data_IF_507148922736
#
_entry.id   IF_507148922736
#
_cell.length_a   1.000
_cell.length_b   1.000
_cell.length_c   1.000
_cell.angle_alpha   90.00
_cell.angle_beta   90.00
_cell.angle_gamma   90.00
#
_symmetry.space_group_name_H-M   'P 1'
#
loop_
_entity.id
_entity.type
_entity.pdbx_description
1 polymer ?
#
# COMPACT_ATOMS: atom_id res chain seq x y z
N UNK A 1 -11.62 15.37 3.97
CA UNK A 1 -11.67 14.54 5.21
C UNK A 1 -11.36 15.81 6.01
N UNK A 2 -12.35 16.40 7.24
CA UNK A 2 -11.75 16.97 7.96
C UNK A 2 -10.21 17.01 8.58
N UNK A 3 -10.06 18.31 8.67
CA UNK A 3 -8.61 18.45 9.18
C UNK A 3 -8.52 17.96 10.58
N UNK A 4 -9.13 18.25 11.61
CA UNK A 4 -9.14 17.96 12.85
C UNK A 4 -9.93 16.63 12.51
N UNK A 5 -10.24 15.49 11.89
CA UNK A 5 -10.36 14.09 11.85
C UNK A 5 -9.23 13.37 11.94
N UNK A 6 -8.35 13.99 10.73
CA UNK A 6 -7.50 13.64 10.35
C UNK A 6 -5.96 13.33 11.78
N UNK A 7 -5.75 15.13 12.25
CA UNK A 7 -5.20 15.00 13.42
C UNK A 7 -5.71 13.83 14.14
N UNK A 8 -7.10 13.78 14.86
CA UNK A 8 -7.19 12.76 15.49
C UNK A 8 -6.74 11.12 15.58
N UNK A 9 -7.33 10.64 14.08
CA UNK A 9 -6.85 9.37 13.71
C UNK A 9 -4.85 9.42 14.05
N UNK A 10 -4.44 10.48 13.83
CA UNK A 10 -2.66 10.48 13.72
C UNK A 10 -2.49 10.32 15.89
N UNK A 11 -3.45 11.27 16.12
CA UNK A 11 -2.97 11.10 17.77
C UNK A 11 -3.28 9.81 18.33
N UNK A 12 -3.91 9.33 17.85
CA UNK A 12 -4.95 7.50 18.06
C UNK A 12 -3.31 6.33 17.71
N UNK A 13 -3.01 6.57 16.51
CA UNK A 13 -2.77 5.61 15.42
C UNK A 13 -0.82 6.09 16.44
N UNK A 14 -0.76 7.19 16.65
CA UNK A 14 1.32 7.06 17.35
C UNK A 14 0.68 7.10 18.90
N UNK A 15 -0.22 6.82 19.69
CA UNK A 15 -0.77 6.47 20.70
C UNK A 15 -0.82 4.89 20.78
N UNK A 16 -1.21 4.37 19.47
CA UNK A 16 -1.77 2.82 19.66
C UNK A 16 0.20 2.17 19.84
N UNK A 17 0.73 2.46 19.15
CA UNK A 17 1.81 2.36 18.34
C UNK A 17 2.90 2.71 19.56
N UNK A 18 2.83 3.71 20.77
CA UNK A 18 3.71 3.87 21.53
C UNK A 18 3.28 2.78 23.00
N UNK A 19 2.20 2.37 22.60
CA UNK A 19 1.66 1.60 24.13
C UNK A 19 2.33 0.33 23.34
N UNK A 20 2.30 -0.20 22.42
CA UNK A 20 2.72 -1.98 21.54
C UNK A 20 4.28 -1.90 21.92
N UNK A 21 4.85 -0.75 22.18
CA UNK A 21 6.49 -0.62 21.90
C UNK A 21 7.38 -2.13 22.38
N UNK A 22 6.51 -2.66 23.38
CA UNK A 22 7.36 -3.85 24.02
C UNK A 22 7.18 -5.28 23.15
N UNK A 23 5.97 -5.17 22.13
CA UNK A 23 5.64 -5.99 21.16
C UNK A 23 6.73 -5.97 19.64
N UNK A 24 6.65 -4.26 19.43
CA UNK A 24 7.03 -3.84 18.32
C UNK A 24 7.34 -2.71 18.31
N UNK A 25 8.60 -2.39 18.73
CA UNK A 25 9.24 -1.23 19.29
C UNK A 25 9.17 -0.20 17.62
N UNK A 26 8.82 1.05 18.41
CA UNK A 26 8.63 1.86 17.33
C UNK A 26 10.69 2.49 16.64
N UNK A 27 10.52 2.12 14.82
CA UNK A 27 11.81 2.93 14.60
C UNK A 27 12.25 4.15 14.76
N UNK A 28 13.20 4.88 14.40
CA UNK A 28 13.83 6.12 14.39
C UNK A 28 13.03 6.76 13.29
N UNK A 29 12.94 5.99 12.03
CA UNK A 29 11.93 6.86 11.11
C UNK A 29 10.69 6.44 11.57
N UNK A 30 9.82 6.06 12.19
CA UNK A 30 8.87 6.09 12.25
C UNK A 30 8.50 7.11 13.66
N UNK A 31 9.48 7.08 14.52
CA UNK A 31 9.11 8.21 15.56
C UNK A 31 9.42 9.58 14.50
N UNK A 32 10.48 9.70 14.01
CA UNK A 32 10.67 11.14 13.72
C UNK A 32 9.59 11.60 12.35
N UNK A 33 8.74 10.53 11.66
CA UNK A 33 7.35 11.05 10.78
C UNK A 33 6.55 11.08 12.11
N UNK A 34 6.15 10.40 13.05
CA UNK A 34 5.29 11.07 14.60
C UNK A 34 5.67 12.34 14.86
N UNK A 35 6.99 12.52 14.96
CA UNK A 35 6.96 14.03 15.55
C UNK A 35 7.03 14.99 14.57
N UNK A 36 7.39 15.11 13.31
CA UNK A 36 7.22 15.93 12.00
C UNK A 36 5.59 15.61 12.10
N UNK A 37 4.83 14.82 11.63
CA UNK A 37 3.47 15.05 11.81
C UNK A 37 2.63 16.10 12.85
N UNK A 38 2.86 15.65 13.75
CA UNK A 38 2.53 15.73 15.28
C UNK A 38 2.74 17.91 15.37
N UNK A 39 3.95 18.15 14.89
CA UNK A 39 4.57 19.61 14.53
C UNK A 39 3.81 20.39 13.67
N UNK A 40 3.36 19.38 12.03
CA UNK A 40 3.03 20.14 11.29
C UNK A 40 1.48 20.48 11.57
N UNK A 41 1.14 19.22 12.35
CA UNK A 41 -0.90 19.09 12.57
C UNK A 41 -0.85 20.36 14.02
N UNK A 42 -0.14 20.88 14.50
CA UNK A 42 -0.01 21.59 15.25
C UNK A 42 -0.28 21.39 16.94
N UNK A 43 0.32 20.33 17.02
CA UNK A 43 0.13 19.17 18.23
C UNK A 43 2.09 19.37 18.57
N UNK A 44 1.32 19.23 20.03
CA UNK A 44 2.87 18.87 20.95
C UNK A 44 3.35 17.98 20.99
N UNK A 45 4.75 17.61 20.18
CA UNK A 45 4.97 16.28 19.89
C UNK A 45 5.92 16.00 21.47
N UNK A 46 5.98 17.13 22.50
CA UNK A 46 6.74 16.95 23.75
C UNK A 46 5.73 16.04 24.51
N UNK A 47 4.79 16.18 24.56
CA UNK A 47 3.09 16.35 25.47
C UNK A 47 2.11 15.74 24.44
N UNK A 48 2.35 14.23 24.39
CA UNK A 48 0.96 13.69 23.33
C UNK A 48 0.75 12.37 24.61
N UNK A 49 -0.09 13.16 25.43
CA UNK A 49 -0.81 12.76 26.11
C UNK A 49 -0.12 11.95 27.29
N UNK A 50 1.02 12.35 27.77
CA UNK A 50 2.11 12.48 28.59
C UNK A 50 3.48 11.58 28.08
N UNK A 51 3.39 11.50 26.48
CA UNK A 51 4.91 11.20 26.11
C UNK A 51 5.47 11.88 25.49
N UNK A 52 6.54 12.24 26.17
CA UNK A 52 7.30 12.85 25.06
C UNK A 52 7.93 12.40 24.30
N UNK A 53 7.71 12.75 22.74
CA UNK A 53 7.79 11.96 21.70
C UNK A 53 9.40 12.30 21.16
N UNK A 54 9.70 13.31 21.18
CA UNK A 54 11.08 14.48 21.06
C UNK A 54 12.06 13.55 22.05
N UNK A 55 12.34 13.78 23.08
CA UNK A 55 12.96 12.89 24.14
C UNK A 55 13.09 11.72 23.59
N UNK A 56 12.30 10.71 23.47
CA UNK A 56 12.40 9.45 23.03
C UNK A 56 13.40 9.48 22.07
N UNK A 57 12.79 10.08 20.73
CA UNK A 57 13.54 10.48 19.48
C UNK A 57 15.13 11.02 19.70
N UNK A 58 15.49 11.76 20.93
CA UNK A 58 16.78 12.15 20.84
C UNK A 58 17.85 11.14 21.38
N UNK A 59 16.80 10.29 22.44
CA UNK A 59 17.64 9.08 23.21
C UNK A 59 17.76 8.00 21.71
N UNK A 60 17.07 7.41 21.22
CA UNK A 60 16.93 6.75 20.15
C UNK A 60 18.11 6.70 19.67
N UNK A 61 18.38 7.80 18.81
CA UNK A 61 19.51 8.46 17.43
C UNK A 61 20.90 8.70 18.65
N UNK A 62 20.78 8.73 20.00
CA UNK A 62 22.12 9.12 20.40
C UNK A 62 22.92 7.47 20.61
N UNK A 63 21.99 6.58 20.69
CA UNK A 63 22.31 5.27 21.13
C UNK A 63 22.50 4.27 19.86
N UNK A 64 21.86 4.99 18.61
CA UNK A 64 22.09 4.59 17.16
C UNK A 64 23.12 4.88 16.50
N UNK A 65 24.31 4.59 17.06
CA UNK A 65 25.71 4.97 16.63
C UNK A 65 26.04 4.72 14.78
N UNK A 66 25.64 3.70 14.67
CA UNK A 66 25.66 3.08 13.49
C UNK A 66 25.00 3.41 11.92
N UNK A 67 23.93 3.88 12.17
CA UNK A 67 22.75 4.44 10.89
C UNK A 67 21.92 5.60 11.43
N UNK A 68 22.51 6.63 11.39
CA UNK A 68 21.91 8.08 12.24
C UNK A 68 21.47 8.57 10.67
N UNK A 69 19.91 8.40 10.78
CA UNK A 69 19.06 8.45 9.62
C UNK A 69 18.77 9.96 9.63
N UNK A 70 19.59 10.84 8.61
CA UNK A 70 19.07 12.58 8.31
C UNK A 70 17.99 12.85 8.83
N UNK A 71 16.31 11.94 8.44
CA UNK A 71 15.24 12.32 8.89
C UNK A 71 15.17 12.43 10.36
N UNK A 72 16.26 11.59 11.36
CA UNK A 72 15.80 12.12 12.45
C UNK A 72 16.54 13.70 13.01
N UNK A 73 17.48 13.61 12.41
CA UNK A 73 18.25 15.12 12.96
C UNK A 73 17.28 16.56 12.68
N UNK A 74 16.52 15.94 11.21
CA UNK A 74 15.40 16.72 10.78
C UNK A 74 14.30 17.21 11.44
N UNK A 75 13.93 15.68 12.08
CA UNK A 75 12.85 15.76 12.96
C UNK A 75 12.96 16.45 14.00
N UNK A 76 14.28 16.57 14.63
CA UNK A 76 14.78 17.01 16.07
C UNK A 76 14.63 18.48 15.88
N UNK A 77 14.70 19.33 14.50
CA UNK A 77 15.64 20.48 14.18
C UNK A 77 13.81 20.80 13.91
N UNK A 78 13.01 20.07 13.43
CA UNK A 78 11.40 20.48 13.12
C UNK A 78 10.55 20.89 14.30
N UNK A 79 10.86 19.82 15.41
CA UNK A 79 10.36 20.36 17.19
C UNK A 79 11.55 21.30 17.88
N UNK A 80 12.20 21.97 17.36
CA UNK A 80 13.10 23.03 17.87
C UNK A 80 14.09 22.40 18.61
N UNK A 81 14.36 21.17 19.20
CA UNK A 81 15.79 19.94 19.99
C UNK A 81 16.50 20.05 19.04
N UNK A 82 17.64 20.52 20.30
CA UNK A 82 19.27 20.35 20.01
C UNK A 82 19.46 18.97 19.54
N UNK A 83 20.50 18.82 18.40
CA UNK A 83 21.15 18.13 17.98
C UNK A 83 22.22 16.95 18.63
N UNK A 84 21.89 15.95 18.65
CA UNK A 84 23.37 15.35 19.63
C UNK A 84 24.36 15.64 19.03
N UNK A 85 25.53 15.65 20.45
CA UNK A 85 26.24 16.15 20.46
C UNK A 85 27.63 15.70 19.60
N UNK A 86 27.52 14.32 19.09
CA UNK A 86 28.15 13.52 17.66
C UNK A 86 27.37 13.81 16.40
N UNK A 87 26.15 14.80 16.57
CA UNK A 87 25.84 14.49 14.87
C UNK A 87 26.60 15.49 14.06
N UNK A 88 26.98 16.71 14.01
CA UNK A 88 27.50 18.00 13.53
C UNK A 88 28.71 16.92 13.40
N UNK A 89 30.08 16.15 14.04
CA UNK A 89 30.96 15.38 13.76
C UNK A 89 30.68 14.13 12.11
N UNK A 90 29.41 13.63 12.47
CA UNK A 90 29.22 12.84 11.80
C UNK A 90 28.41 13.36 10.63
N UNK A 91 27.76 14.30 10.59
CA UNK A 91 27.41 15.02 9.03
C UNK A 91 28.49 15.28 8.12
N UNK A 92 29.69 16.22 8.74
CA UNK A 92 31.02 16.08 8.44
C UNK A 92 31.49 14.97 7.44
N UNK A 93 31.63 14.02 8.02
CA UNK A 93 31.88 12.74 7.73
C UNK A 93 31.34 12.05 6.39
N UNK A 94 30.15 12.71 6.40
CA UNK A 94 28.88 12.30 5.19
C UNK A 94 29.34 13.29 4.21
N UNK A 95 29.18 14.22 4.59
CA UNK A 95 29.77 15.42 3.36
C UNK A 95 31.05 15.72 2.60
N UNK A 96 32.21 14.87 3.51
CA UNK A 96 33.13 14.66 3.07
C UNK A 96 33.80 13.71 2.71
N UNK A 97 32.97 12.57 2.50
CA UNK A 97 32.48 11.20 1.90
C UNK A 97 32.97 11.36 0.44
N UNK A 98 33.55 10.91 -0.48
CA UNK A 98 33.69 10.57 -2.10
C UNK A 98 32.41 9.93 -2.25
N UNK A 99 31.34 10.56 -2.47
CA UNK A 99 30.38 10.04 -2.70
C UNK A 99 29.76 10.61 -4.34
N UNK A 100 30.33 9.65 -5.33
CA UNK A 100 29.97 10.68 -6.71
C UNK A 100 28.88 10.48 -6.71
N UNK A 101 28.17 11.51 -6.86
CA UNK A 101 26.43 11.96 -7.49
C UNK A 101 26.45 13.09 -8.79
N UNK A 102 26.32 12.52 -9.60
CA UNK A 102 25.87 13.31 -10.72
C UNK A 102 24.63 12.19 -10.82
N UNK A 103 23.87 12.51 -10.79
CA UNK A 103 22.00 12.67 -11.02
C UNK A 103 21.52 13.34 -11.58
N UNK A 104 21.88 14.52 -12.09
CA UNK A 104 20.84 15.74 -13.11
C UNK A 104 20.97 15.11 -14.20
N UNK A 105 19.51 14.81 -14.95
CA UNK A 105 19.64 14.25 -16.17
C UNK A 105 19.41 16.07 -16.96
N UNK A 106 19.33 15.27 -18.47
CA UNK A 106 18.80 16.47 -19.12
C UNK A 106 17.59 17.01 -18.93
N UNK A 107 16.66 16.29 -18.80
CA UNK A 107 15.21 16.54 -18.47
C UNK A 107 15.36 17.77 -17.14
N UNK A 108 16.30 18.15 -16.63
CA UNK A 108 16.20 18.38 -15.09
C UNK A 108 15.59 17.40 -13.54
N UNK A 109 15.69 16.29 -13.77
CA UNK A 109 15.19 15.22 -13.06
C UNK A 109 15.96 14.56 -12.23
N UNK A 110 15.74 14.11 -11.52
CA UNK A 110 17.57 13.30 -10.22
C UNK A 110 17.27 11.49 -9.98
N UNK A 111 17.79 10.96 -11.05
CA UNK A 111 17.38 9.83 -11.00
C UNK A 111 16.32 9.37 -11.33
N UNK A 112 15.64 8.80 -10.45
CA UNK A 112 14.03 8.43 -10.52
C UNK A 112 13.16 9.40 -9.62
N UNK A 113 11.27 9.23 -9.79
CA UNK A 113 10.48 10.20 -8.97
C UNK A 113 10.99 10.61 -7.65
N UNK A 114 11.03 9.99 -6.60
CA UNK A 114 11.14 9.83 -5.51
C UNK A 114 12.54 10.79 -5.05
N UNK A 115 13.76 10.57 -5.77
CA UNK A 115 14.74 10.73 -5.79
C UNK A 115 14.61 12.56 -6.22
N UNK A 116 13.92 12.80 -7.20
CA UNK A 116 13.79 13.89 -7.97
C UNK A 116 13.09 14.75 -6.81
N UNK A 117 11.93 14.27 -5.99
CA UNK A 117 11.31 15.25 -5.32
C UNK A 117 11.98 15.40 -3.95
N UNK A 118 12.64 14.38 -3.49
CA UNK A 118 13.67 14.91 -2.24
C UNK A 118 14.66 15.72 -2.96
N UNK A 119 15.60 15.41 -3.63
CA UNK A 119 16.46 16.33 -4.23
C UNK A 119 16.10 17.73 -4.29
N UNK A 120 14.81 18.05 -5.07
CA UNK A 120 14.10 19.06 -5.10
C UNK A 120 13.60 19.84 -3.86
N UNK A 121 12.96 19.45 -3.09
CA UNK A 121 12.99 19.69 -1.97
C UNK A 121 14.02 20.09 -1.21
N UNK A 122 15.75 19.51 -1.45
CA UNK A 122 16.65 20.04 -0.61
C UNK A 122 17.41 21.42 -1.49
N UNK A 123 17.10 21.30 -2.71
CA UNK A 123 17.59 23.04 -3.17
C UNK A 123 16.49 23.57 -2.88
N UNK A 124 15.56 23.69 -2.84
CA UNK A 124 14.28 24.30 -2.35
C UNK A 124 14.92 25.21 -0.90
N UNK A 125 15.66 24.21 0.22
CA UNK A 125 15.43 24.53 1.45
C UNK A 125 17.04 25.30 1.28
N UNK A 126 17.57 24.70 0.23
CA UNK A 126 19.17 25.80 0.04
C UNK A 126 19.24 26.79 -0.99
N UNK A 127 17.47 27.31 -1.22
CA UNK A 127 17.65 28.21 -1.77
C UNK A 127 18.77 28.70 -3.53
N UNK A 128 18.58 27.41 -3.82
CA UNK A 128 19.07 27.30 -5.13
C UNK A 128 18.45 27.50 -6.50
N UNK A 129 16.70 27.87 -6.02
CA UNK A 129 15.76 27.92 -7.40
C UNK A 129 16.60 28.51 -8.59
N UNK A 130 17.27 29.36 -8.34
CA UNK A 130 17.82 30.16 -9.66
C UNK A 130 19.17 30.06 -9.92
N UNK A 131 19.36 28.54 -9.63
CA UNK A 131 21.09 28.16 -10.06
C UNK A 131 21.04 27.98 -11.40
N UNK A 132 22.54 28.43 -11.98
CA UNK A 132 22.22 28.31 -13.86
C UNK A 132 22.17 26.35 -13.83
N UNK A 133 22.65 25.70 -13.20
CA UNK A 133 22.66 24.32 -13.41
C UNK A 133 21.87 23.35 -13.46
N UNK A 134 20.66 24.08 -12.89
CA UNK A 134 19.65 23.44 -12.40
C UNK A 134 18.07 24.36 -12.43
N UNK A 135 17.29 23.83 -13.34
CA UNK A 135 15.83 24.85 -13.15
C UNK A 135 14.76 23.87 -12.61
N UNK A 136 14.22 24.67 -11.87
CA UNK A 136 13.45 24.31 -10.81
C UNK A 136 11.37 23.99 -11.58
N UNK A 137 11.63 24.62 -12.72
CA UNK A 137 10.15 24.95 -12.99
C UNK A 137 10.72 23.27 -13.88
N UNK A 138 11.44 23.47 -14.79
CA UNK A 138 11.68 22.11 -15.04
C UNK A 138 11.53 21.22 -14.33
N UNK A 139 11.91 20.71 -12.79
CA UNK A 139 11.82 19.85 -12.26
C UNK A 139 10.40 19.55 -11.73
N UNK A 140 9.59 20.67 -11.60
CA UNK A 140 8.31 20.92 -11.34
C UNK A 140 7.15 20.02 -12.75
N UNK A 141 7.59 20.43 -13.66
CA UNK A 141 7.01 20.01 -14.84
C UNK A 141 6.86 18.65 -14.38
N UNK A 142 8.26 17.99 -14.68
CA UNK A 142 8.56 16.11 -14.62
C UNK A 142 7.63 15.68 -13.82
N UNK A 143 7.77 16.52 -12.42
CA UNK A 143 6.72 15.74 -11.28
C UNK A 143 5.38 15.53 -11.54
N UNK A 144 4.70 17.06 -11.74
CA UNK A 144 3.54 17.11 -12.10
C UNK A 144 2.82 16.43 -12.87
N UNK A 145 4.05 16.26 -14.15
CA UNK A 145 3.39 14.74 -15.36
C UNK A 145 3.28 13.41 -15.00
N UNK A 146 4.18 13.16 -13.82
CA UNK A 146 3.91 11.54 -12.94
C UNK A 146 2.93 11.62 -12.57
N UNK A 147 2.12 12.45 -11.72
CA UNK A 147 1.28 12.68 -10.70
C UNK A 147 -0.10 12.71 -11.38
N UNK A 148 0.23 13.44 -12.53
CA UNK A 148 -0.74 12.99 -14.00
C UNK A 148 -1.53 11.87 -14.22
N UNK A 149 0.00 11.30 -14.42
CA UNK A 149 -0.61 9.87 -15.03
C UNK A 149 -0.92 8.59 -14.17
N UNK A 150 -1.31 7.57 -14.81
CA UNK A 150 -2.10 6.41 -14.04
C UNK A 150 -1.31 5.70 -13.07
N UNK A 151 -0.24 5.53 -12.94
CA UNK A 151 0.62 4.93 -12.30
C UNK A 151 1.87 5.80 -10.68
N UNK A 152 0.53 6.44 -10.92
CA UNK A 152 1.10 7.85 -9.37
C UNK A 152 0.56 6.70 -8.00
N UNK A 153 2.02 6.75 -7.16
CA UNK A 153 1.74 6.05 -5.88
C UNK A 153 1.62 6.93 -4.91
N UNK A 154 1.45 6.35 -3.65
CA UNK A 154 1.47 7.42 -2.62
C UNK A 154 2.84 8.28 -1.86
N UNK A 155 3.95 7.47 -2.72
CA UNK A 155 4.79 8.20 -2.09
C UNK A 155 5.10 9.16 -2.92
N UNK A 156 5.24 9.11 -4.04
CA UNK A 156 5.27 10.20 -4.97
C UNK A 156 4.63 11.21 -4.43
N UNK A 157 3.35 10.91 -4.38
CA UNK A 157 2.51 12.23 -4.47
C UNK A 157 2.88 12.75 -2.75
N UNK A 158 3.23 12.31 -1.67
CA UNK A 158 3.73 13.03 -0.62
C UNK A 158 4.74 13.37 -0.47
N UNK A 159 6.25 13.04 -1.06
CA UNK A 159 7.37 13.53 -1.95
C UNK A 159 6.87 14.94 -2.66
N UNK A 160 6.18 14.72 -3.59
CA UNK A 160 5.86 15.92 -4.78
C UNK A 160 5.18 16.98 -3.88
N UNK A 161 4.11 16.82 -3.21
CA UNK A 161 3.11 17.90 -2.89
C UNK A 161 3.54 19.33 -2.09
N UNK A 162 4.76 18.86 -1.27
CA UNK A 162 5.11 20.17 -0.59
C UNK A 162 5.79 21.03 -1.44
N UNK A 163 5.96 20.54 -2.61
CA UNK A 163 6.96 21.22 -3.94
C UNK A 163 6.14 21.95 -5.04
N UNK A 164 4.65 21.76 -4.58
CA UNK A 164 3.72 22.30 -5.76
C UNK A 164 3.36 23.53 -4.61
N UNK A 165 3.79 23.43 -3.54
CA UNK A 165 3.40 24.60 -2.34
C UNK A 165 4.65 25.54 -2.34
N UNK A 166 5.79 25.38 -2.78
CA UNK A 166 7.07 25.83 -2.38
C UNK A 166 7.71 25.66 -1.08
N UNK A 167 7.37 24.43 -0.76
CA UNK A 167 7.66 24.08 0.55
C UNK A 167 8.45 22.44 0.45
N UNK A 168 9.13 22.48 1.42
CA UNK A 168 10.19 21.80 1.57
C UNK A 168 9.63 20.78 3.26
N UNK A 169 10.33 19.40 3.58
CA UNK A 169 10.34 18.70 4.89
C UNK A 169 10.77 20.06 5.70
N UNK A 170 11.43 20.51 5.81
CA UNK A 170 12.39 21.89 6.79
C UNK A 170 11.72 22.45 6.63
N UNK A 171 10.34 23.22 5.91
CA UNK A 171 9.70 24.50 6.49
C UNK A 171 8.40 23.86 7.34
N UNK A 172 8.71 22.59 8.16
CA UNK A 172 7.47 22.31 8.80
C UNK A 172 7.45 22.92 10.06
N UNK A 173 8.85 23.08 10.93
CA UNK A 173 8.97 24.25 12.06
C UNK A 173 8.65 25.17 11.84
N UNK A 174 8.11 25.75 11.07
CA UNK A 174 7.60 27.26 10.37
C UNK A 174 5.79 27.33 9.75
N UNK A 175 5.45 26.05 10.40
CA UNK A 175 3.40 26.09 9.84
C UNK A 175 3.62 27.17 11.07
N UNK A 176 2.37 27.71 10.50
CA UNK A 176 1.49 28.79 10.97
C UNK A 176 0.31 28.05 11.35
N UNK A 177 0.54 27.55 12.90
CA UNK A 177 -0.94 27.45 13.37
C UNK A 177 -2.24 28.01 13.65
N UNK A 178 -1.80 29.51 13.85
CA UNK A 178 -3.00 30.75 13.94
C UNK A 178 -3.86 30.72 13.02
N UNK A 179 -3.62 30.57 11.73
CA UNK A 179 -4.82 29.95 10.31
C UNK A 179 -5.26 28.97 10.31
N UNK A 180 -6.51 29.02 10.95
CA UNK A 180 -7.81 28.21 10.56
C UNK A 180 -8.06 27.70 8.96
N UNK A 181 -6.76 27.37 8.18
CA UNK A 181 -6.92 27.30 7.01
C UNK A 181 -8.37 26.92 6.16
N UNK A 182 -9.10 28.22 6.02
CA UNK A 182 -9.95 27.90 5.09
C UNK A 182 -9.56 28.20 3.85
N UNK A 183 -9.47 27.05 4.01
CA UNK A 183 -10.04 26.47 2.44
C UNK A 183 -11.16 27.30 1.73
N UNK A 184 -11.06 27.70 0.53
CA UNK A 184 -11.74 28.53 -0.12
C UNK A 184 -12.91 27.06 -0.60
N UNK A 185 -14.23 27.19 0.11
CA UNK A 185 -14.57 26.26 -0.01
C UNK A 185 -15.78 25.56 -1.28
N UNK A 186 -14.58 25.57 -2.24
CA UNK A 186 -14.47 24.34 -3.28
C UNK A 186 -14.19 22.49 -2.08
N UNK A 187 -13.77 23.31 -0.81
CA UNK A 187 -13.58 22.11 0.55
C UNK A 187 -15.02 21.09 0.00
N UNK A 188 -14.32 19.59 -0.24
CA UNK A 188 -14.75 18.83 -0.30
C UNK A 188 -15.77 18.81 1.20
N UNK A 189 -17.11 19.22 1.13
CA UNK A 189 -17.54 19.17 2.37
C UNK A 189 -17.35 17.39 2.93
N UNK A 190 -18.32 17.83 4.06
CA UNK A 190 -18.36 16.37 5.12
C UNK A 190 -18.68 15.15 4.06
N UNK A 191 -20.07 16.04 3.42
CA UNK A 191 -20.78 14.98 2.12
C UNK A 191 -20.03 15.02 1.12
N UNK A 192 -19.13 15.68 0.58
CA UNK A 192 -17.82 15.33 -0.59
C UNK A 192 -17.20 14.74 -0.22
N UNK A 193 -16.65 14.52 1.14
CA UNK A 193 -15.60 13.69 1.38
C UNK A 193 -16.32 12.46 1.86
N UNK A 194 -17.70 11.83 2.15
CA UNK A 194 -18.19 10.46 2.08
C UNK A 194 -18.52 10.22 0.92
N UNK A 195 -18.48 11.08 -0.36
CA UNK A 195 -18.69 11.28 -1.77
C UNK A 195 -17.82 10.68 -2.37
N UNK A 196 -16.24 11.21 -1.72
CA UNK A 196 -15.41 10.44 -1.86
C UNK A 196 -14.39 9.53 -1.80
N UNK A 197 -14.96 9.07 -1.11
CA UNK A 197 -14.72 7.44 0.19
C UNK A 197 -15.80 6.79 -0.20
N UNK A 198 -16.42 6.87 -1.10
CA UNK A 198 -17.67 6.35 -1.42
C UNK A 198 -18.48 5.77 0.06
N UNK A 199 -19.50 5.41 -0.05
CA UNK A 199 -20.28 4.43 0.69
C UNK A 199 -18.78 3.06 0.97
N UNK A 200 -18.68 2.61 2.16
CA UNK A 200 -18.05 1.58 2.63
C UNK A 200 -18.52 0.45 3.18
N UNK A 201 -18.21 -0.67 2.60
CA UNK A 201 -19.38 -1.77 2.47
C UNK A 201 -18.04 -2.76 3.71
N UNK A 202 -18.74 -3.65 4.62
CA UNK A 202 -18.16 -4.74 5.05
C UNK A 202 -17.54 -6.25 4.10
N UNK A 203 -16.60 -6.14 3.91
CA UNK A 203 -16.45 -7.17 3.71
C UNK A 203 -15.92 -8.71 4.23
N UNK A 204 -16.32 -10.24 4.05
CA UNK A 204 -15.70 -11.24 4.38
C UNK A 204 -14.90 -11.44 3.51
N UNK A 205 -13.62 -12.35 3.97
CA UNK A 205 -12.78 -12.65 3.11
C UNK A 205 -12.41 -13.91 3.91
N UNK A 206 -12.64 -15.06 3.26
CA UNK A 206 -12.62 -16.10 3.81
C UNK A 206 -11.62 -17.33 3.03
N UNK A 207 -10.58 -17.95 3.43
CA UNK A 207 -9.84 -19.24 2.77
C UNK A 207 -10.09 -20.44 3.37
N UNK A 208 -10.08 -21.03 2.35
CA UNK A 208 -10.54 -22.48 2.33
C UNK A 208 -9.42 -23.14 2.21
N UNK A 209 -8.59 -24.42 2.80
CA UNK A 209 -7.36 -25.05 2.31
C UNK A 209 -8.03 -26.58 2.97
N UNK A 210 -8.06 -27.41 1.79
CA UNK A 210 -8.29 -29.18 2.08
C UNK A 210 -9.65 -29.22 1.92
N UNK A 211 -9.98 -30.32 1.39
CA UNK A 211 -11.46 -31.07 0.88
C UNK A 211 -12.76 -30.99 2.10
N UNK A 212 -11.72 -31.39 3.18
CA UNK A 212 -13.05 -31.05 4.43
C UNK A 212 -13.26 -30.06 5.27
N UNK A 213 -12.68 -28.83 4.61
CA UNK A 213 -12.32 -27.64 5.07
C UNK A 213 -11.71 -27.53 6.44
N UNK A 214 -10.61 -28.24 6.91
CA UNK A 214 -9.56 -28.46 7.59
C UNK A 214 -9.39 -27.32 7.91
N UNK A 215 -8.80 -26.36 7.59
CA UNK A 215 -8.13 -25.00 7.41
C UNK A 215 -8.95 -23.31 6.78
N UNK A 216 -9.85 -23.30 8.00
CA UNK A 216 -10.57 -22.25 7.64
C UNK A 216 -10.16 -20.35 8.27
N UNK A 217 -9.86 -19.76 7.46
CA UNK A 217 -9.13 -18.60 7.87
C UNK A 217 -9.74 -17.55 7.45
N UNK A 218 -10.38 -16.81 8.29
CA UNK A 218 -11.66 -15.54 8.05
C UNK A 218 -11.46 -14.03 8.53
N UNK A 219 -11.11 -13.19 7.66
CA UNK A 219 -10.92 -11.99 7.84
C UNK A 219 -11.83 -10.58 7.91
N UNK A 220 -12.60 -10.08 8.33
CA UNK A 220 -13.62 -8.83 8.52
C UNK A 220 -12.62 -7.80 7.68
N UNK A 221 -13.07 -6.98 6.47
CA UNK A 221 -12.26 -5.72 6.11
C UNK A 221 -13.60 -4.73 6.11
N UNK A 222 -12.98 -3.55 6.14
CA UNK A 222 -13.77 -2.13 5.55
C UNK A 222 -13.19 -1.54 4.58
N UNK A 223 -13.92 -1.46 3.51
CA UNK A 223 -13.46 -1.10 2.12
C UNK A 223 -14.31 -0.16 1.28
N UNK A 224 -14.20 0.41 0.52
CA UNK A 224 -14.89 1.29 -0.27
C UNK A 224 -16.05 -0.02 -1.68
N UNK A 225 -17.07 1.09 -1.80
CA UNK A 225 -17.47 0.22 -3.07
C UNK A 225 -17.21 0.24 -4.22
N UNK A 226 -17.68 -0.95 -5.10
CA UNK A 226 -17.33 -1.28 -6.13
C UNK A 226 -15.56 -1.70 -6.32
N UNK A 227 -14.56 -2.08 -5.11
CA UNK A 227 -13.88 -2.42 -4.68
C UNK A 227 -13.65 -3.90 -5.65
N UNK A 228 -12.69 -4.18 -5.99
CA UNK A 228 -12.39 -5.22 -6.64
C UNK A 228 -11.77 -6.67 -5.98
N UNK A 229 -12.02 -8.02 -6.05
CA UNK A 229 -11.59 -8.53 -5.52
C UNK A 229 -10.29 -8.74 -5.03
N UNK A 230 -9.49 -8.57 -5.64
CA UNK A 230 -7.78 -8.37 -6.38
C UNK A 230 -7.77 -7.19 -5.25
N UNK A 231 -8.14 -5.99 -5.08
CA UNK A 231 -7.27 -5.05 -4.39
C UNK A 231 -7.83 -5.45 -2.54
N UNK A 232 -9.29 -5.88 -2.49
CA UNK A 232 -10.05 -6.79 -1.52
C UNK A 232 -8.59 -7.73 -0.47
N UNK A 233 -8.14 -8.91 -2.01
CA UNK A 233 -6.54 -9.98 -1.16
C UNK A 233 -5.28 -8.76 -0.74
N UNK A 234 -5.28 -7.37 -1.69
CA UNK A 234 -3.85 -7.06 -1.31
C UNK A 234 -4.18 -6.24 0.09
N UNK A 235 -5.09 -5.86 0.22
CA UNK A 235 -5.99 -5.02 1.79
C UNK A 235 -5.98 -6.14 2.99
N UNK A 236 -5.90 -7.67 2.56
CA UNK A 236 -5.89 -8.53 3.54
C UNK A 236 -4.53 -9.15 3.78
N UNK A 237 -3.74 -9.05 2.92
CA UNK A 237 -2.41 -9.77 2.90
C UNK A 237 -1.95 -8.47 4.09
N UNK A 238 -2.14 -7.06 3.84
CA UNK A 238 -1.35 -6.43 4.46
C UNK A 238 -2.01 -6.35 5.99
N UNK A 239 -3.10 -6.47 6.39
CA UNK A 239 -3.72 -6.90 7.40
C UNK A 239 -2.94 -8.55 8.23
N UNK A 240 -2.97 -9.50 7.75
CA UNK A 240 -2.77 -10.34 8.50
C UNK A 240 -1.49 -11.44 7.09
N UNK A 241 -0.52 -11.85 7.67
CA UNK A 241 -0.04 -12.38 6.40
C UNK A 241 0.09 -13.61 6.04
N UNK A 242 -1.15 -14.39 6.46
CA UNK A 242 -1.49 -15.86 5.85
C UNK A 242 -2.80 -15.28 4.86
N UNK A 243 -2.75 -13.98 4.49
CA UNK A 243 -3.60 -13.84 3.28
C UNK A 243 -2.38 -13.29 2.05
N UNK A 244 -1.34 -13.43 2.22
CA UNK A 244 -0.15 -13.06 1.46
C UNK A 244 -0.15 -13.61 0.17
N UNK A 245 -0.07 -13.68 -1.05
CA UNK A 245 -0.15 -13.86 -1.69
C UNK A 245 0.83 -14.23 -2.99
N UNK A 246 0.74 -15.00 -3.94
CA UNK A 246 1.86 -14.67 -5.76
C UNK A 246 0.96 -14.99 -6.63
N UNK A 247 1.13 -13.97 -7.71
CA UNK A 247 0.21 -14.06 -9.03
C UNK A 247 0.84 -13.73 -10.05
N UNK A 248 0.70 -14.18 -11.12
CA UNK A 248 1.15 -13.80 -11.97
C UNK A 248 0.64 -13.32 -13.64
N UNK A 249 0.78 -12.19 -14.38
CA UNK A 249 0.11 -12.05 -15.38
C UNK A 249 -0.18 -13.23 -16.75
N UNK A 250 -1.41 -13.54 -17.37
CA UNK A 250 -0.93 -14.72 -17.82
C UNK A 250 -2.33 -14.54 -19.06
N UNK A 251 -1.66 -13.19 -20.13
CA UNK A 251 -2.51 -12.31 -21.17
C UNK A 251 -3.29 -11.62 -20.69
N UNK A 252 -4.79 -11.64 -20.55
CA UNK A 252 -4.97 -10.20 -20.07
C UNK A 252 -6.18 -10.72 -18.56
N UNK A 253 -5.46 -11.94 -17.88
CA UNK A 253 -5.85 -12.31 -16.51
C UNK A 253 -5.06 -11.85 -15.50
N UNK A 254 -5.11 -11.92 -14.05
CA UNK A 254 -4.16 -12.08 -13.00
C UNK A 254 -4.63 -13.84 -12.69
N UNK A 255 -3.75 -14.34 -12.61
CA UNK A 255 -3.72 -15.78 -12.63
C UNK A 255 -2.99 -16.05 -10.73
N UNK A 256 -3.73 -16.20 -9.74
CA UNK A 256 -3.02 -16.66 -8.74
C UNK A 256 -2.82 -17.78 -8.51
N UNK A 257 -1.29 -17.72 -7.98
CA UNK A 257 -0.83 -19.20 -8.06
C UNK A 257 -0.63 -19.97 -6.51
N UNK A 258 -0.49 -18.73 -5.53
CA UNK A 258 0.18 -18.73 -4.22
C UNK A 258 -1.10 -18.26 -3.25
N UNK A 259 -1.13 -18.55 -1.93
CA UNK A 259 -0.90 -18.22 -1.12
C UNK A 259 -0.92 -18.97 0.20
N UNK A 260 -0.55 -18.00 1.39
CA UNK A 260 0.13 -18.50 2.38
C UNK A 260 1.34 -19.52 2.13
N UNK A 261 2.18 -19.63 1.01
CA UNK A 261 2.73 -20.51 0.72
C UNK A 261 2.26 -21.81 0.54
N UNK A 262 0.92 -21.46 0.22
CA UNK A 262 0.23 -22.82 -0.57
C UNK A 262 0.70 -22.65 -1.86
N UNK A 263 1.29 -23.60 -2.93
CA UNK A 263 1.28 -23.28 -4.31
C UNK A 263 0.33 -24.02 -4.93
N UNK A 264 -0.25 -23.62 -6.02
CA UNK A 264 -0.94 -24.49 -6.98
C UNK A 264 -0.26 -26.04 -7.72
N UNK A 265 -0.80 -26.54 -7.64
CA UNK A 265 -0.33 -27.92 -7.71
C UNK A 265 -1.05 -28.77 -9.37
N UNK A 266 -0.62 -28.91 -10.35
CA UNK A 266 -1.63 -29.52 -11.17
C UNK A 266 -1.89 -30.54 -11.35
N UNK A 267 -0.63 -31.30 -11.29
CA UNK A 267 -0.45 -32.92 -11.14
C UNK A 267 -1.56 -33.51 -9.93
N UNK A 268 -1.04 -32.77 -8.62
CA UNK A 268 -2.36 -32.79 -7.46
C UNK A 268 -4.08 -32.19 -7.84
N UNK A 269 -4.12 -31.75 -8.70
CA UNK A 269 -5.37 -30.99 -8.95
C UNK A 269 -5.75 -29.97 -7.84
N UNK A 270 -4.67 -28.80 -6.76
CA UNK A 270 -4.57 -28.33 -6.68
C UNK A 270 -4.69 -26.84 -6.87
N UNK A 271 -5.84 -26.12 -6.77
CA UNK A 271 -5.93 -24.77 -7.58
C UNK A 271 -6.47 -23.55 -6.50
N UNK A 272 -6.02 -22.56 -6.50
CA UNK A 272 -6.69 -21.66 -6.14
C UNK A 272 -7.98 -20.95 -6.58
N UNK A 273 -9.34 -21.03 -6.04
CA UNK A 273 -10.72 -20.53 -6.86
C UNK A 273 -11.39 -19.91 -6.34
N UNK A 274 -11.98 -18.86 -7.01
CA UNK A 274 -12.84 -17.70 -6.69
C UNK A 274 -13.93 -18.28 -6.26
N UNK A 275 -14.40 -17.96 -4.97
CA UNK A 275 -16.14 -17.63 -5.24
C UNK A 275 -16.46 -16.61 -4.26
N UNK A 276 -17.54 -15.84 -4.50
CA UNK A 276 -18.48 -14.92 -4.11
C UNK A 276 -19.65 -15.34 -4.06
N UNK A 277 -20.40 -14.92 -2.69
CA UNK A 277 -21.81 -14.71 -2.42
C UNK A 277 -22.00 -14.15 -1.29
N UNK A 278 -23.42 -14.16 -0.68
CA UNK A 278 -24.19 -13.67 0.42
C UNK A 278 -24.44 -14.10 1.80
N UNK A 279 -24.19 -15.67 1.03
CA UNK A 279 -23.92 -16.20 2.97
C UNK A 279 -23.50 -17.96 1.84
N UNK A 280 -22.84 -18.42 3.54
CA UNK A 280 -22.46 -19.82 3.10
C UNK A 280 -23.03 -20.60 2.35
N UNK A 281 -24.23 -20.70 1.79
CA UNK A 281 -24.99 -21.42 0.91
C UNK A 281 -25.46 -20.88 -0.30
N UNK A 282 -24.91 -19.80 -0.75
CA UNK A 282 -25.57 -18.78 -2.26
C UNK A 282 -23.69 -18.97 -2.48
N UNK A 283 -23.11 -19.28 -2.42
CA UNK A 283 -21.58 -18.91 -3.33
C UNK A 283 -21.70 -19.46 -4.81
N UNK A 284 -20.97 -18.66 -5.44
CA UNK A 284 -21.22 -19.16 -7.09
C UNK A 284 -19.65 -19.05 -7.30
N UNK A 285 -18.85 -19.95 -8.28
CA UNK A 285 -17.70 -19.87 -8.35
C UNK A 285 -17.16 -19.10 -9.40
N UNK A 286 -16.23 -18.37 -9.90
CA UNK A 286 -16.34 -17.39 -10.37
C UNK A 286 -14.74 -17.57 -11.35
N UNK A 287 -14.94 -17.28 -13.17
CA UNK A 287 -14.16 -18.09 -13.77
C UNK A 287 -13.26 -16.13 -14.33
N UNK A 288 -14.18 -14.86 -14.10
CA UNK A 288 -13.33 -13.77 -13.93
C UNK A 288 -12.10 -13.67 -12.86
N UNK A 289 -11.28 -12.72 -13.99
CA UNK A 289 -10.44 -12.12 -13.18
C UNK A 289 -10.47 -11.73 -12.25
N UNK A 290 -9.82 -11.52 -10.86
CA UNK A 290 -9.73 -11.13 -9.18
C UNK A 290 -9.81 -9.48 -9.68
N UNK A 291 -9.49 -8.45 -10.43
CA UNK A 291 -9.06 -7.47 -10.65
C UNK A 291 -9.94 -7.22 -11.63
N UNK A 292 -11.10 -7.50 -12.15
CA UNK A 292 -12.09 -7.57 -13.34
C UNK A 292 -13.82 -7.83 -12.28
N UNK A 293 -13.75 -8.23 -11.07
CA UNK A 293 -14.53 -8.62 -10.37
C UNK A 293 -15.17 -8.17 -9.36
N UNK A 294 -15.98 -7.13 -8.94
CA UNK A 294 -16.24 -5.88 -8.06
C UNK A 294 -17.38 -6.70 -7.11
N UNK A 295 -16.61 -6.38 -5.56
CA UNK A 295 -17.77 -6.62 -4.23
C UNK A 295 -19.12 -5.17 -3.73
N UNK A 296 -20.29 -6.15 -3.31
CA UNK A 296 -21.10 -5.25 -3.47
C UNK A 296 -21.53 -5.51 -1.92
N UNK A 297 -22.41 -4.20 -1.50
CA UNK A 297 -23.03 -4.12 -0.08
C UNK A 297 -24.04 -5.66 0.58
N UNK A 298 -24.03 -5.83 1.59
CA UNK A 298 -24.76 -6.96 2.01
C UNK A 298 -23.73 -8.46 2.18
N UNK A 299 -23.04 -8.72 3.28
CA UNK A 299 -22.92 -9.28 4.14
C UNK A 299 -21.79 -10.51 3.36
N UNK A 300 -21.39 -9.85 2.10
CA UNK A 300 -20.97 -11.02 1.06
C UNK A 300 -19.52 -11.26 1.62
N UNK A 301 -19.26 -12.73 1.56
CA UNK A 301 -18.36 -13.58 1.47
C UNK A 301 -17.86 -13.79 0.78
N UNK A 302 -16.44 -13.05 0.10
CA UNK A 302 -15.71 -13.64 -0.61
C UNK A 302 -14.89 -14.42 -0.25
N UNK A 303 -15.23 -16.23 -1.20
CA UNK A 303 -14.17 -17.32 -0.21
C UNK A 303 -13.36 -17.53 -1.30
N UNK A 304 -12.35 -17.57 -0.90
CA UNK A 304 -10.78 -18.20 -1.90
C UNK A 304 -10.99 -19.52 -1.33
N UNK A 305 -11.40 -20.35 -2.53
CA UNK A 305 -11.56 -22.00 -1.55
C UNK A 305 -10.89 -22.49 -2.29
N UNK A 306 -9.95 -23.22 -2.15
CA UNK A 306 -8.78 -24.07 -2.81
C UNK A 306 -9.68 -25.42 -2.81
N UNK A 307 -10.18 -26.02 -3.97
CA UNK A 307 -10.62 -26.99 -4.05
C UNK A 307 -9.71 -28.33 -4.62
N UNK A 308 -9.48 -29.25 -4.29
CA UNK A 308 -8.95 -30.32 -4.91
C UNK A 308 -9.61 -30.96 -5.77
N UNK A 309 -9.11 -30.93 -6.78
CA UNK A 309 -10.30 -32.04 -7.99
C UNK A 309 -9.35 -32.57 -8.48
N UNK A 310 -9.67 -33.62 -7.98
CA UNK A 310 -9.29 -35.23 -8.28
C UNK A 310 -9.56 -35.34 -9.87
N UNK A 311 -8.71 -34.16 -11.08
CA UNK A 311 -9.02 -34.60 -12.54
C UNK A 311 -10.72 -35.16 -13.04
N UNK A 312 -11.29 -34.02 -13.41
CA UNK A 312 -11.79 -34.16 -14.71
C UNK A 312 -12.24 -32.56 -15.24
N UNK A 313 -11.86 -32.20 -16.40
CA UNK A 313 -11.92 -30.78 -16.67
C UNK A 313 -13.29 -31.07 -17.91
N UNK A 314 -13.45 -29.80 -18.18
CA UNK A 314 -13.91 -29.63 -19.50
C UNK A 314 -12.99 -28.97 -19.96
N UNK A 315 -12.12 -28.23 -20.80
CA UNK A 315 -11.11 -27.46 -21.22
C UNK A 315 -12.47 -27.11 -22.40
N UNK A 316 -12.30 -25.56 -23.06
CA UNK A 316 -11.38 -25.30 -23.96
C UNK A 316 -10.39 -23.72 -23.69
N UNK A 317 -9.58 -24.06 -23.87
CA UNK A 317 -8.37 -22.95 -24.64
C UNK A 317 -7.07 -22.84 -24.50
N UNK A 318 -6.99 -24.17 -25.04
CA UNK A 318 -5.68 -24.12 -25.13
C UNK A 318 -5.44 -24.15 -26.84
N UNK A 319 -4.54 -22.75 -27.43
CA UNK A 319 -4.22 -23.03 -29.02
C UNK A 319 -2.97 -22.57 -28.91
N UNK A 320 -1.69 -23.71 -29.09
CA UNK A 320 -0.40 -23.13 -29.50
C UNK A 320 0.39 -24.09 -28.86
N UNK A 321 0.54 -25.07 -28.59
CA UNK A 321 2.00 -25.29 -29.24
C UNK A 321 2.17 -27.22 -29.17
N UNK A 322 2.22 -28.01 -30.34
CA UNK A 322 1.82 -29.10 -30.91
C UNK A 322 3.42 -30.15 -30.64
N UNK A 323 3.03 -31.43 -30.80
CA UNK A 323 3.86 -32.38 -30.76
C UNK A 323 4.04 -33.08 -29.44
N UNK A 324 3.76 -34.63 -29.59
CA UNK A 324 3.53 -35.77 -30.46
C UNK A 324 2.84 -36.89 -29.84
N UNK A 325 2.04 -37.70 -30.63
CA UNK A 325 1.96 -39.13 -30.49
C UNK A 325 1.20 -39.99 -30.15
N UNK A 326 -0.19 -39.75 -30.40
CA UNK A 326 -1.26 -41.03 -30.10
C UNK A 326 -1.15 -42.45 -29.62
N UNK A 327 -1.96 -43.49 -29.31
CA UNK A 327 -2.91 -43.25 -28.92
C UNK A 327 -2.68 -45.29 -28.00
N UNK A 328 -3.62 -45.02 -26.74
CA UNK A 328 -4.12 -46.07 -26.53
C UNK A 328 -5.45 -45.92 -24.99
N UNK A 329 -6.81 -46.86 -25.29
CA UNK A 329 -7.69 -47.51 -24.98
C UNK A 329 -7.90 -46.43 -22.94
N UNK A 330 -9.04 -46.26 -22.85
CA UNK A 330 -10.51 -46.36 -23.32
C UNK A 330 -10.87 -47.09 -21.68
N UNK A 331 -12.20 -46.07 -21.19
CA UNK A 331 -13.44 -46.74 -20.26
C UNK A 331 -14.83 -46.24 -20.63
N UNK A 332 -15.75 -46.84 -20.88
CA UNK A 332 -16.96 -46.65 -20.87
C UNK A 332 -17.75 -46.74 -19.61
N UNK A 333 -18.57 -45.51 -19.42
CA UNK A 333 -19.63 -45.67 -18.19
C UNK A 333 -21.21 -46.38 -18.91
N UNK A 334 -21.73 -47.04 -18.01
CA UNK A 334 -22.89 -47.43 -18.18
C UNK A 334 -23.70 -46.53 -18.05
N UNK A 335 -24.46 -45.58 -18.46
CA UNK A 335 -25.89 -44.95 -18.43
C UNK A 335 -26.65 -45.49 -17.87
N UNK A 336 -27.75 -45.79 -17.09
CA UNK A 336 -28.93 -46.25 -17.01
C UNK A 336 -30.04 -46.11 -17.43
N UNK A 337 -30.97 -46.62 -18.70
CA UNK A 337 -32.43 -46.15 -19.10
C UNK A 337 -33.19 -45.42 -18.61
N UNK A 338 -33.80 -45.05 -19.21
CA UNK A 338 -35.04 -43.86 -19.21
C UNK A 338 -35.35 -42.20 -19.70
N UNK A 339 -36.10 -42.28 -21.11
CA UNK A 339 -36.44 -42.50 -21.75
C UNK A 339 -36.65 -41.75 -23.04
N UNK A 340 -36.86 -43.00 -24.37
CA UNK A 340 -37.07 -42.39 -25.30
C UNK A 340 -38.97 -42.46 -25.75
N UNK A 341 -39.34 -41.17 -26.06
CA UNK A 341 -40.37 -41.74 -27.03
C UNK A 341 -40.22 -39.90 -27.77
N UNK A 342 -39.89 -39.98 -29.27
CA UNK A 342 -40.54 -40.03 -30.64
C UNK A 342 -41.16 -38.83 -30.63
N UNK A 343 -40.92 -38.05 -31.80
CA UNK A 343 -41.68 -38.35 -33.10
C UNK A 343 -40.76 -37.37 -34.25
N UNK A 344 -40.49 -38.40 -35.27
CA UNK A 344 -40.44 -38.28 -36.95
C UNK A 344 -39.26 -37.36 -37.22
#
# INVERSE_FOLDING_TARGET
MDEKLMVKQLEIQTLASLLRNDTSPLTVNQLSMFVNALTVSCRDPRNLHGFDLVKILKQKTEVSSLTNHPTSYLALCNAGESLPINATSELIKILNSNSEYPFLLDDGSFGNIYTSAIVTQALLSAEQESSKDWNLNTAVSHLMNHLNSSNVDFLATYLTLPILKGKALSDIRNTNCSDDFKLNDEGISVEGVKNKLGPKIRVQYSLYVGDEKDIIHTIWLRVPENITVYEVMQLAQLADNKYKFQWKEMGEKLYIYDIDNITNDFENGQFWLLYLGQNKESLTHLIESPDKVTVKDGSQKSKGHARFCPTELPAPFLSGCLISQRPGKGCTSGASKSDIRNTV
#
